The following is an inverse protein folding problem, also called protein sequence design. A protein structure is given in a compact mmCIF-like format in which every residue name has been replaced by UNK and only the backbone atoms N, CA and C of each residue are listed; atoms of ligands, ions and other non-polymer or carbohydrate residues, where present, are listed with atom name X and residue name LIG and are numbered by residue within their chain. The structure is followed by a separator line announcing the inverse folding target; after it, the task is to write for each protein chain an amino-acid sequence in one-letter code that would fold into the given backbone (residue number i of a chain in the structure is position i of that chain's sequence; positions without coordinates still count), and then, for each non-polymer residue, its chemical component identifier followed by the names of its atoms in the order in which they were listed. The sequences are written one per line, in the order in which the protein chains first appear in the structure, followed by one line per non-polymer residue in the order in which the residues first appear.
data_IF_586160355992
#
_entry.id   IF_586160355992
#
_cell.length_a   1.000
_cell.length_b   1.000
_cell.length_c   1.000
_cell.angle_alpha   90.00
_cell.angle_beta   90.00
_cell.angle_gamma   90.00
#
_symmetry.space_group_name_H-M   'P 1'
#
loop_
_entity.id
_entity.type
_entity.pdbx_description
1 polymer ?
#
# COMPACT_ATOMS: atom_id res chain seq x y z
N UNK A 1 -14.81 9.27 -28.62
CA UNK A 1 -13.77 9.10 -27.55
C UNK A 1 -14.46 9.71 -26.26
N UNK A 2 -14.46 9.14 -25.20
CA UNK A 2 -15.21 9.59 -24.04
C UNK A 2 -14.62 11.02 -23.90
N UNK A 3 -14.97 12.02 -23.86
CA UNK A 3 -14.17 13.35 -23.19
C UNK A 3 -13.88 13.36 -21.16
N UNK A 4 -12.90 13.11 -21.37
CA UNK A 4 -13.20 13.00 -20.18
C UNK A 4 -12.82 14.22 -19.32
N UNK A 5 -13.87 14.03 -18.07
CA UNK A 5 -13.72 15.61 -17.42
C UNK A 5 -12.56 16.42 -16.64
N UNK A 6 -11.98 17.54 -17.91
CA UNK A 6 -10.95 18.21 -17.17
C UNK A 6 -11.70 18.95 -16.33
N UNK A 7 -11.64 18.69 -15.18
CA UNK A 7 -12.42 20.02 -14.38
C UNK A 7 -11.56 20.54 -13.37
N UNK A 8 -10.14 20.69 -13.56
CA UNK A 8 -9.16 21.42 -12.92
C UNK A 8 -8.05 21.81 -13.50
N UNK A 9 -7.62 23.15 -13.39
CA UNK A 9 -6.16 23.44 -14.35
C UNK A 9 -5.15 22.15 -13.93
N UNK A 10 -4.21 22.46 -14.82
CA UNK A 10 -3.26 21.79 -15.19
C UNK A 10 -2.28 21.52 -14.23
N UNK A 11 -2.05 22.90 -13.60
CA UNK A 11 -1.34 23.44 -12.56
C UNK A 11 -1.26 22.62 -11.15
N UNK A 12 -2.55 22.78 -10.79
CA UNK A 12 -3.60 22.81 -9.90
C UNK A 12 -3.38 20.89 -9.70
N UNK A 13 -3.29 20.53 -10.68
CA UNK A 13 -3.70 18.84 -10.72
C UNK A 13 -2.17 18.07 -10.94
N UNK A 14 -1.23 18.97 -11.17
CA UNK A 14 0.31 18.26 -10.88
C UNK A 14 0.86 18.90 -9.55
N UNK A 15 0.15 19.81 -8.70
CA UNK A 15 0.75 20.09 -7.54
C UNK A 15 -0.20 19.38 -6.61
N UNK A 16 -1.07 18.88 -6.99
CA UNK A 16 -2.17 17.53 -5.92
C UNK A 16 -1.13 16.39 -5.89
N UNK A 17 -0.87 16.18 -7.85
CA UNK A 17 0.16 14.47 -7.72
C UNK A 17 1.22 14.69 -7.16
N UNK A 18 2.12 15.62 -7.09
CA UNK A 18 3.31 16.02 -5.92
C UNK A 18 3.04 15.95 -4.49
N UNK A 19 1.70 16.50 -4.07
CA UNK A 19 1.46 16.28 -3.09
C UNK A 19 1.41 14.33 -2.65
N UNK A 20 0.29 13.56 -3.56
CA UNK A 20 0.17 12.49 -3.56
C UNK A 20 1.18 11.90 -3.20
N UNK A 21 2.57 12.16 -4.26
CA UNK A 21 3.61 11.90 -4.10
C UNK A 21 4.49 11.37 -3.12
N UNK A 22 4.50 12.71 -2.27
CA UNK A 22 5.25 13.07 -1.12
C UNK A 22 4.13 11.93 0.15
N UNK A 23 3.17 12.16 0.09
CA UNK A 23 2.72 11.05 0.87
C UNK A 23 3.05 9.83 0.54
N UNK A 24 3.07 9.31 -0.55
CA UNK A 24 3.35 7.67 -0.89
C UNK A 24 4.76 7.95 -0.24
N UNK A 25 5.61 8.79 -0.70
CA UNK A 25 7.51 8.30 -0.45
C UNK A 25 7.31 8.51 1.55
N UNK A 26 6.88 9.17 2.42
CA UNK A 26 6.18 9.00 3.80
C UNK A 26 5.95 7.92 4.02
N UNK A 27 4.86 7.38 3.76
CA UNK A 27 4.54 6.49 3.94
C UNK A 27 5.49 4.57 3.36
N UNK A 28 5.84 4.91 2.11
CA UNK A 28 6.92 4.11 1.75
C UNK A 28 8.23 3.86 2.96
N UNK A 29 8.38 5.32 3.17
CA UNK A 29 9.79 5.29 4.45
C UNK A 29 9.06 4.53 5.79
N UNK A 30 7.83 4.69 5.93
CA UNK A 30 7.13 4.07 7.26
C UNK A 30 7.27 2.30 6.84
N UNK A 31 6.71 1.87 5.67
CA UNK A 31 6.77 0.90 5.29
C UNK A 31 8.25 0.00 5.47
N UNK A 32 9.27 0.87 4.89
CA UNK A 32 10.52 -0.14 5.12
C UNK A 32 10.80 -0.18 6.27
N UNK A 33 10.36 1.03 7.18
CA UNK A 33 11.22 0.81 8.25
C UNK A 33 11.00 -0.08 9.36
N UNK A 34 9.03 -1.19 9.02
CA UNK A 34 8.70 -2.00 9.43
C UNK A 34 9.74 -3.55 9.54
N UNK A 35 10.55 -3.22 8.78
CA UNK A 35 11.21 -4.41 8.42
C UNK A 35 12.71 -4.13 9.59
N UNK A 36 13.06 -3.13 10.05
CA UNK A 36 13.72 -3.22 11.21
C UNK A 36 13.27 -3.61 12.50
N UNK A 37 12.02 -3.03 12.57
CA UNK A 37 10.70 -4.00 13.58
C UNK A 37 10.92 -5.72 13.94
N UNK A 38 10.63 -6.15 12.57
CA UNK A 38 10.36 -7.61 12.39
C UNK A 38 11.90 -8.49 12.86
N UNK A 39 12.97 -7.11 12.62
CA UNK A 39 14.47 -7.84 12.71
C UNK A 39 14.81 -7.72 14.57
N UNK A 40 13.94 -7.13 15.00
CA UNK A 40 14.06 -6.98 16.54
C UNK A 40 13.09 -7.52 17.33
N UNK A 41 11.92 -7.62 16.89
CA UNK A 41 10.82 -8.44 17.36
C UNK A 41 11.39 -9.70 17.55
N UNK A 42 12.02 -10.71 15.86
CA UNK A 42 12.37 -11.80 16.01
C UNK A 42 13.71 -12.03 16.82
N UNK A 43 14.30 -10.92 17.52
CA UNK A 43 15.46 -10.96 18.04
C UNK A 43 15.01 -11.21 19.25
N UNK A 44 14.39 -10.59 19.82
CA UNK A 44 12.78 -10.51 21.30
C UNK A 44 12.61 -11.97 21.64
N UNK A 45 11.95 -12.24 20.66
CA UNK A 45 11.68 -14.01 20.63
C UNK A 45 12.72 -14.91 20.79
N UNK A 46 13.58 -14.59 20.69
CA UNK A 46 14.87 -15.77 21.20
C UNK A 46 15.37 -15.37 21.89
N UNK A 47 15.36 -14.23 23.26
CA UNK A 47 16.12 -13.37 23.69
C UNK A 47 15.35 -13.29 25.21
N UNK A 48 14.18 -13.05 25.32
CA UNK A 48 13.35 -13.48 26.28
C UNK A 48 11.98 -13.90 26.03
N UNK A 49 11.90 -14.56 28.03
CA UNK A 49 10.50 -15.27 27.44
C UNK A 49 9.52 -13.58 28.13
N UNK A 50 8.18 -14.12 27.58
CA UNK A 50 7.31 -12.57 27.14
C UNK A 50 6.18 -13.02 28.16
N UNK A 51 6.20 -11.64 28.99
CA UNK A 51 5.09 -11.70 30.19
C UNK A 51 4.05 -11.25 29.43
N UNK A 52 3.99 -10.76 28.31
CA UNK A 52 2.67 -10.53 27.54
C UNK A 52 3.03 -10.14 26.13
N UNK A 53 2.12 -10.01 25.10
CA UNK A 53 1.96 -9.28 23.42
C UNK A 53 2.10 -8.52 23.32
N UNK A 54 2.48 -7.54 24.51
CA UNK A 54 2.90 -5.88 24.64
C UNK A 54 4.06 -5.90 24.90
N UNK A 55 5.54 -6.62 23.91
CA UNK A 55 6.89 -6.54 24.17
C UNK A 55 7.13 -5.04 23.80
N UNK A 56 8.17 -4.45 24.14
CA UNK A 56 8.81 -3.31 23.44
C UNK A 56 8.75 -3.12 21.67
N UNK A 57 9.52 -4.65 21.51
CA UNK A 57 9.32 -4.72 20.37
C UNK A 57 7.59 -4.78 19.40
N UNK A 58 6.74 -5.24 20.25
CA UNK A 58 5.31 -5.37 19.53
C UNK A 58 4.64 -4.01 19.93
N UNK A 59 5.18 -3.12 20.49
CA UNK A 59 4.62 -1.61 20.69
C UNK A 59 4.71 -0.76 19.32
N UNK A 60 6.35 -1.26 18.99
CA UNK A 60 6.41 -0.19 17.76
C UNK A 60 5.93 -1.03 16.38
N UNK A 61 5.96 -1.85 16.27
CA UNK A 61 5.38 -2.93 15.53
C UNK A 61 4.29 -2.47 14.94
N UNK A 62 3.45 -2.71 16.29
CA UNK A 62 1.78 -2.06 16.09
C UNK A 62 1.59 -0.89 15.58
N UNK A 63 2.39 0.52 16.31
CA UNK A 63 1.93 1.28 15.41
C UNK A 63 2.25 1.83 13.91
N UNK A 64 3.10 0.59 13.29
CA UNK A 64 2.77 0.70 12.02
C UNK A 64 1.74 0.54 11.49
N UNK A 65 1.15 -1.21 11.82
CA UNK A 65 0.22 -1.62 11.63
C UNK A 65 -1.30 -0.96 12.05
N UNK A 66 -1.33 0.41 12.51
CA UNK A 66 -2.06 1.52 12.60
C UNK A 66 -2.01 2.59 11.84
N UNK A 67 -0.46 2.77 11.84
CA UNK A 67 -0.02 3.86 11.13
C UNK A 67 0.07 4.26 9.15
N UNK A 68 -0.10 2.95 8.94
CA UNK A 68 -0.17 2.41 7.87
C UNK A 68 -1.13 2.04 6.59
N UNK A 69 -2.68 2.17 7.44
CA UNK A 69 -3.78 1.85 6.87
C UNK A 69 -4.66 3.12 7.23
N UNK A 70 -4.00 4.45 8.15
CA UNK A 70 -4.74 5.06 8.52
C UNK A 70 -3.92 6.17 7.54
N UNK A 71 -2.80 5.99 7.41
CA UNK A 71 -1.82 7.26 5.94
C UNK A 71 -2.52 7.16 4.47
N UNK A 72 -3.06 5.20 4.23
CA UNK A 72 -3.08 5.42 3.16
C UNK A 72 -4.65 5.51 3.19
N UNK A 73 -5.52 5.51 3.79
CA UNK A 73 -6.91 6.44 4.17
C UNK A 73 -6.68 8.03 4.10
N UNK A 74 -5.90 8.67 4.60
CA UNK A 74 -5.18 9.71 4.14
C UNK A 74 -5.19 9.92 2.93
N UNK A 75 -4.56 9.01 2.15
CA UNK A 75 -4.21 9.33 0.72
C UNK A 75 -5.43 9.10 0.16
N UNK A 76 -6.17 8.36 0.74
CA UNK A 76 -7.61 8.09 -0.17
C UNK A 76 -8.59 9.23 -0.58
N UNK A 77 -8.48 10.23 0.69
CA UNK A 77 -9.47 10.91 1.21
C UNK A 77 -8.69 12.15 0.55
N UNK A 78 -7.22 12.27 0.39
CA UNK A 78 -6.79 13.62 -0.65
C UNK A 78 -6.76 13.59 -1.87
N UNK A 79 -6.86 11.81 -2.40
CA UNK A 79 -7.21 11.27 -3.84
C UNK A 79 -8.40 11.73 -4.37
N UNK A 80 -9.53 12.31 -3.60
CA UNK A 80 -10.95 13.01 -4.21
C UNK A 80 -10.89 14.30 -4.89
N UNK A 81 -9.56 14.86 -4.36
CA UNK A 81 -9.32 16.24 -5.12
C UNK A 81 -8.90 15.97 -6.45
N UNK A 82 -8.64 14.93 -6.98
CA UNK A 82 -7.77 14.50 -8.39
C UNK A 82 -9.45 13.36 -8.71
N UNK A 83 -9.50 14.08 -10.30
CA UNK A 83 -10.41 13.47 -10.46
C UNK A 83 -10.37 12.43 -11.80
N UNK A 84 -8.96 12.74 -12.22
CA UNK A 84 -8.41 11.57 -12.93
C UNK A 84 -7.65 10.23 -12.44
N UNK A 85 -7.30 10.50 -11.15
CA UNK A 85 -6.95 9.47 -10.53
C UNK A 85 -7.95 8.22 -10.03
N UNK A 86 -9.61 8.69 -10.22
CA UNK A 86 -10.10 8.13 -9.92
C UNK A 86 -11.17 6.62 -10.61
N UNK A 87 -11.47 6.00 -9.84
CA UNK A 87 -12.10 4.79 -10.80
C UNK A 87 -13.28 4.88 -11.53
N UNK A 88 -14.04 3.85 -11.98
CA UNK A 88 -15.44 4.27 -13.23
C UNK A 88 -16.47 4.37 -11.69
N UNK A 89 -17.24 5.35 -11.98
CA UNK A 89 -18.69 5.56 -11.58
C UNK A 89 -17.96 6.58 -9.78
N UNK A 90 -16.73 7.56 -10.37
CA UNK A 90 -16.34 8.34 -9.48
C UNK A 90 -15.93 7.59 -7.96
N UNK A 91 -15.20 5.87 -8.27
CA UNK A 91 -15.28 4.95 -7.24
C UNK A 91 -13.48 5.06 -7.00
N UNK A 92 -12.79 4.98 -5.55
CA UNK A 92 -11.85 4.53 -5.39
C UNK A 92 -11.19 4.26 -5.93
N UNK A 93 -9.60 5.03 -6.82
CA UNK A 93 -8.53 3.77 -7.42
C UNK A 93 -8.41 2.38 -6.73
N UNK A 94 -8.47 1.39 -7.36
CA UNK A 94 -8.73 -0.32 -7.38
C UNK A 94 -7.03 -0.53 -6.43
N UNK A 95 -5.81 0.14 -6.83
CA UNK A 95 -4.77 0.01 -6.38
C UNK A 95 -4.82 0.60 -4.94
N UNK A 96 -5.24 1.57 -4.96
CA UNK A 96 -5.33 2.07 -3.48
C UNK A 96 -6.49 1.32 -2.09
N UNK A 97 -7.49 0.84 -3.12
CA UNK A 97 -8.34 0.11 -2.30
C UNK A 97 -7.64 -1.26 -1.43
N UNK A 98 -7.32 -1.78 -2.68
CA UNK A 98 -6.28 -3.28 -1.84
C UNK A 98 -4.82 -2.66 -0.96
N UNK A 99 -4.05 -1.64 -1.01
CA UNK A 99 -3.70 -1.20 -0.37
C UNK A 99 -4.11 -0.97 0.65
N UNK A 100 -4.85 -0.68 1.18
CA UNK A 100 -5.54 -0.48 2.61
C UNK A 100 -6.15 -1.77 3.02
N UNK A 101 -6.83 -2.68 2.10
CA UNK A 101 -7.12 -3.76 2.37
C UNK A 101 -6.32 -4.63 3.19
N UNK A 102 -5.06 -4.54 2.46
CA UNK A 102 -4.03 -4.89 2.96
C UNK A 102 -3.09 -5.16 4.36
N UNK A 103 -3.20 -4.06 4.06
CA UNK A 103 -2.68 -3.38 5.44
C UNK A 103 -3.44 -3.72 6.68
N UNK A 104 -4.98 -3.73 6.28
CA UNK A 104 -6.00 -3.73 7.34
C UNK A 104 -5.73 -5.14 7.72
N UNK A 105 -5.75 -6.20 6.65
CA UNK A 105 -5.80 -7.39 6.77
C UNK A 105 -4.14 -7.73 7.66
N UNK A 106 -3.11 -7.31 7.08
CA UNK A 106 -1.93 -7.27 8.48
C UNK A 106 -2.13 -6.75 9.45
N UNK A 107 -3.14 -5.89 9.96
CA UNK A 107 -3.30 -5.61 11.31
C UNK A 107 -3.88 -6.67 12.12
N UNK A 108 -5.02 -7.07 11.53
CA UNK A 108 -5.26 -8.14 12.48
C UNK A 108 -4.82 -9.39 12.29
N UNK A 109 -4.68 -10.21 11.13
CA UNK A 109 -3.47 -11.13 11.22
C UNK A 109 -2.79 -11.25 12.21
N UNK A 110 -1.66 -10.44 12.42
CA UNK A 110 -0.55 -9.91 13.64
C UNK A 110 -1.01 -10.07 14.74
N UNK A 111 -2.01 -9.28 15.01
CA UNK A 111 -2.74 -8.92 16.73
C UNK A 111 -3.14 -10.62 17.01
N UNK A 112 -3.85 -11.44 15.66
CA UNK A 112 -4.08 -12.45 16.33
C UNK A 112 -2.93 -13.51 16.32
N UNK A 113 -1.64 -13.36 15.45
CA UNK A 113 -0.60 -14.11 15.53
C UNK A 113 0.15 -14.10 17.02
N UNK A 114 0.11 -12.41 17.34
CA UNK A 114 1.29 -12.44 18.37
C UNK A 114 0.83 -12.97 19.78
N UNK A 115 -0.64 -12.80 20.03
CA UNK A 115 -1.80 -13.56 20.64
C UNK A 115 -1.73 -15.00 21.26
N UNK A 116 -1.58 -15.62 19.75
CA UNK A 116 -1.59 -17.15 19.51
C UNK A 116 -0.06 -17.62 20.17
N UNK A 117 1.07 -16.79 19.91
CA UNK A 117 2.27 -17.27 20.21
C UNK A 117 2.64 -16.54 21.95
N UNK A 118 1.37 -16.01 22.44
CA UNK A 118 1.48 -15.80 23.87
C UNK A 118 0.42 -16.66 24.56
N UNK A 119 -0.34 -17.81 24.17
CA UNK A 119 -1.10 -18.81 24.76
C UNK A 119 -1.07 -20.19 24.02
N UNK A 120 -0.99 -20.49 23.19
CA UNK A 120 -0.13 -21.41 22.26
C UNK A 120 1.06 -21.84 22.31
N UNK A 121 1.91 -23.08 23.31
CA UNK A 121 3.14 -22.61 23.15
C UNK A 121 3.75 -23.69 21.45
N UNK A 122 3.19 -23.69 20.44
CA UNK A 122 3.44 -24.69 19.46
C UNK A 122 3.91 -24.04 17.54
N UNK A 123 4.75 -24.29 17.54
CA UNK A 123 4.94 -23.45 16.00
C UNK A 123 3.79 -23.92 14.61
N UNK A 124 3.55 -25.14 15.14
CA UNK A 124 2.40 -25.96 13.87
C UNK A 124 1.10 -25.23 13.88
N UNK A 125 0.62 -23.95 14.94
CA UNK A 125 -0.30 -23.00 14.59
C UNK A 125 -0.27 -21.84 14.88
N UNK A 126 1.37 -21.37 14.55
CA UNK A 126 1.79 -20.05 13.69
C UNK A 126 2.22 -19.88 12.70
N UNK A 127 2.25 -20.97 12.09
CA UNK A 127 2.51 -21.15 10.70
C UNK A 127 1.23 -20.51 9.91
N UNK A 128 -0.44 -20.73 10.06
CA UNK A 128 -1.48 -20.88 9.10
C UNK A 128 -1.23 -19.18 9.24
N UNK A 129 -1.25 -18.45 10.65
CA UNK A 129 -1.18 -16.81 10.61
C UNK A 129 -0.33 -16.13 10.15
N UNK A 130 0.98 -16.81 9.89
CA UNK A 130 2.09 -15.83 9.60
C UNK A 130 2.00 -15.86 7.67
N UNK A 131 1.54 -17.18 7.38
CA UNK A 131 1.10 -16.71 5.84
C UNK A 131 0.22 -15.66 5.73
N UNK A 132 -1.31 -15.73 6.53
CA UNK A 132 -2.02 -14.71 5.98
C UNK A 132 -1.91 -13.56 6.42
N UNK A 133 -0.69 -12.70 7.62
CA UNK A 133 0.39 -11.65 7.88
C UNK A 133 0.74 -11.53 6.23
N UNK A 134 1.93 -12.25 5.70
CA UNK A 134 3.04 -12.32 4.55
C UNK A 134 1.50 -11.72 3.52
N UNK A 135 0.23 -12.55 3.16
CA UNK A 135 -0.52 -12.16 2.25
C UNK A 135 -1.45 -10.78 2.39
N UNK A 136 -1.33 -10.95 3.71
CA UNK A 136 -1.64 -9.07 3.97
C UNK A 136 -0.94 -7.91 3.44
N UNK A 137 0.48 -8.18 3.25
CA UNK A 137 1.54 -7.33 3.07
C UNK A 137 2.01 -7.67 1.62
N UNK A 138 1.76 -8.49 0.95
CA UNK A 138 1.69 -8.60 -0.47
C UNK A 138 0.79 -7.95 -1.18
N UNK A 139 -0.48 -8.20 -1.18
CA UNK A 139 -1.94 -7.19 -1.26
C UNK A 139 -1.45 -6.12 -1.18
N UNK A 140 -0.88 -5.58 0.00
CA UNK A 140 -0.55 -4.07 0.41
C UNK A 140 0.20 -3.56 -0.52
N UNK A 141 1.31 -3.99 -0.89
CA UNK A 141 2.09 -3.37 -1.80
C UNK A 141 1.99 -3.56 -3.24
N UNK A 142 1.35 -4.54 -3.44
CA UNK A 142 0.68 -4.75 -4.67
C UNK A 142 -0.46 -3.98 -5.17
N UNK A 143 -1.54 -3.36 -4.25
CA UNK A 143 -2.11 -2.30 -4.27
C UNK A 143 -1.50 -0.92 -4.46
N UNK A 144 -0.40 -1.37 -3.72
CA UNK A 144 0.35 0.51 -3.97
C UNK A 144 1.24 0.78 -5.28
N UNK A 145 1.96 -0.28 -5.11
CA UNK A 145 2.17 -0.09 -6.55
C UNK A 145 1.62 0.18 -7.83
N UNK A 146 0.47 -0.53 -7.65
CA UNK A 146 -0.54 -0.35 -8.88
C UNK A 146 -0.83 1.15 -8.76
N UNK A 147 -1.06 1.70 -7.50
CA UNK A 147 -1.65 3.01 -7.26
C UNK A 147 -0.55 4.16 -8.09
N UNK A 148 0.64 3.69 -7.65
CA UNK A 148 2.02 4.27 -7.61
C UNK A 148 2.33 4.97 -9.18
N UNK A 149 2.04 3.30 -9.79
CA UNK A 149 1.86 3.52 -11.44
C UNK A 149 1.21 3.90 -11.90
N UNK A 150 -0.09 4.46 -11.27
CA UNK A 150 -1.03 5.48 -11.92
C UNK A 150 -0.79 6.51 -11.58
N UNK A 151 -0.52 7.23 -10.36
CA UNK A 151 -0.12 8.70 -10.37
C UNK A 151 1.24 9.07 -11.46
N UNK A 152 1.98 7.78 -11.18
CA UNK A 152 3.48 8.41 -12.33
C UNK A 152 3.02 8.30 -13.60
N UNK A 153 2.24 7.37 -14.54
CA UNK A 153 1.58 7.75 -15.96
C UNK A 153 0.70 8.76 -16.00
N UNK A 154 0.18 9.66 -15.27
CA UNK A 154 -0.77 10.82 -14.96
C UNK A 154 0.35 12.03 -15.47
N UNK A 155 1.13 12.08 -14.41
CA UNK A 155 2.55 12.55 -14.46
C UNK A 155 3.34 12.86 -16.05
N UNK A 156 3.32 12.00 -16.34
CA UNK A 156 4.06 11.76 -17.65
C UNK A 156 2.65 12.55 -18.99
N UNK A 157 1.06 11.74 -18.53
CA UNK A 157 0.65 12.44 -19.35
C UNK A 157 0.36 14.01 -19.63
N UNK A 158 1.00 14.33 -18.23
CA UNK A 158 0.70 16.34 -18.50
C UNK A 158 2.49 16.22 -18.77
N UNK A 159 3.14 15.74 -18.73
CA UNK A 159 4.72 16.16 -19.09
C UNK A 159 5.81 16.35 -18.18
N UNK A 160 5.47 16.06 -17.03
CA UNK A 160 6.04 16.20 -15.83
C UNK A 160 7.50 15.48 -15.84
N UNK A 161 7.00 14.56 -16.24
CA UNK A 161 7.65 13.48 -16.21
C UNK A 161 8.68 12.96 -17.48
N UNK A 162 9.35 12.01 -18.16
CA UNK A 162 9.77 11.55 -19.15
C UNK A 162 9.31 10.47 -19.23
N UNK A 163 8.68 9.72 -20.13
CA UNK A 163 8.65 8.06 -20.18
C UNK A 163 9.84 7.61 -19.95
N UNK A 164 9.64 6.17 -19.59
CA UNK A 164 10.81 5.39 -19.24
C UNK A 164 11.51 5.66 -20.20
N UNK A 165 12.76 5.09 -20.51
CA UNK A 165 13.43 4.35 -21.82
C UNK A 165 13.60 3.01 -22.10
N UNK A 166 13.32 2.66 -20.85
CA UNK A 166 13.70 1.14 -20.69
C UNK A 166 11.70 0.45 -21.20
N UNK A 167 12.47 -0.04 -22.50
CA UNK A 167 11.34 -0.82 -23.12
C UNK A 167 10.14 -1.81 -22.88
N UNK A 168 10.59 -2.66 -21.57
CA UNK A 168 9.78 -3.60 -20.71
C UNK A 168 8.91 -2.26 -19.89
N UNK A 169 9.53 -1.31 -19.15
CA UNK A 169 8.32 -0.75 -17.90
C UNK A 169 7.79 0.59 -19.77
N UNK A 170 8.31 1.05 -20.32
CA UNK A 170 7.37 1.42 -21.74
C UNK A 170 5.64 0.53 -21.99
N UNK A 171 6.14 -1.10 -21.94
CA UNK A 171 5.07 -1.91 -22.04
C UNK A 171 3.89 -1.80 -21.17
N UNK A 172 4.47 -2.18 -19.87
CA UNK A 172 3.69 -1.66 -18.69
C UNK A 172 2.96 -0.81 -18.57
N UNK A 173 3.30 0.33 -18.69
CA UNK A 173 2.85 1.92 -18.84
C UNK A 173 1.82 2.63 -19.90
N UNK A 174 2.23 1.43 -21.36
CA UNK A 174 1.48 1.50 -22.16
C UNK A 174 0.35 0.24 -21.98
N UNK A 175 0.27 -0.29 -21.68
CA UNK A 175 -1.08 -1.02 -20.54
C UNK A 175 -1.81 -0.82 -19.73
N UNK A 176 -1.45 0.49 -18.64
CA UNK A 176 -2.10 1.43 -18.01
C UNK A 176 -2.56 2.28 -18.22
N UNK A 177 -1.69 3.20 -19.44
CA UNK A 177 -2.59 4.28 -20.49
C UNK A 177 -4.01 3.91 -20.95
N UNK A 178 -3.42 2.91 -21.66
CA UNK A 178 -4.96 2.13 -22.13
C UNK A 178 -5.77 1.00 -21.27
N UNK A 179 -5.94 1.57 -19.80
CA UNK A 179 -6.88 0.85 -18.97
C UNK A 179 -7.04 -0.45 -19.25
N UNK A 180 -5.82 -1.16 -20.01
CA UNK A 180 -5.61 -2.25 -19.69
C UNK A 180 -5.05 -3.45 -18.61
N UNK A 181 -4.81 -2.47 -17.95
CA UNK A 181 -3.49 -3.31 -16.65
C UNK A 181 -4.82 -3.67 -15.52
N UNK A 182 -5.90 -3.00 -15.73
CA UNK A 182 -6.54 -3.48 -14.78
C UNK A 182 -8.25 -3.72 -15.53
N UNK A 183 -8.50 -3.69 -16.42
CA UNK A 183 -9.98 -4.29 -17.11
C UNK A 183 -9.97 -5.32 -17.53
N UNK A 184 -9.23 -6.20 -17.14
CA UNK A 184 -9.66 -7.74 -17.97
C UNK A 184 -9.90 -8.09 -16.66
N UNK A 185 -11.46 -8.44 -16.96
CA UNK A 185 -12.32 -9.41 -16.75
C UNK A 185 -11.70 -10.97 -16.96
N UNK A 186 -11.45 -11.17 -15.86
CA UNK A 186 -10.78 -12.75 -16.14
C UNK A 186 -12.33 -13.58 -17.13
N UNK A 187 -11.57 -14.23 -17.93
CA UNK A 187 -13.30 -14.75 -18.47
C UNK A 187 -13.22 -16.22 -17.13
#
# INVERSE_FOLDING_TARGET
MAQMPALIPKEVEIQRLKKVMIMIIVLGSVAASVEVDNFVDGSLHQTSIRDSAFTPAHWWLYSHFVALPLGWGAVMIYDRRIPSLRGPNNSVNTGLKITIIGYLGTMFTIGINEMWHFWFVEEIFAVPNHWSFNMGVVLAFMGALGYVVRVYARMIELGVESPPSNPYVAEMYKMALEGKLYSRSIP
#
